data_IF_613152721472
#
_entry.id   IF_613152721472
#
_cell.length_a   1.000
_cell.length_b   1.000
_cell.length_c   1.000
_cell.angle_alpha   90.00
_cell.angle_beta   90.00
_cell.angle_gamma   90.00
#
_symmetry.space_group_name_H-M   'P 1'
#
loop_
_entity.id
_entity.type
_entity.pdbx_description
1 polymer ?
#
# COMPACT_ATOMS: atom_id res chain seq x y z
N UNK A 1 22.07 -58.59 23.59
CA UNK A 1 21.72 -57.37 23.94
C UNK A 1 20.69 -57.04 23.30
N UNK A 2 19.85 -55.80 24.05
CA UNK A 2 17.98 -55.67 23.23
C UNK A 2 18.99 -54.45 22.41
N UNK A 3 18.53 -54.79 21.18
CA UNK A 3 18.55 -53.52 20.24
C UNK A 3 18.44 -52.41 20.39
N UNK A 4 18.98 -51.43 20.66
CA UNK A 4 17.94 -50.02 21.02
C UNK A 4 17.22 -49.62 20.29
N UNK A 5 15.92 -49.97 19.80
CA UNK A 5 14.88 -49.52 18.85
C UNK A 5 14.85 -47.99 19.32
N UNK A 6 15.21 -47.17 18.02
CA UNK A 6 14.89 -45.88 18.15
C UNK A 6 13.69 -45.08 18.51
N UNK A 7 12.72 -45.93 18.92
CA UNK A 7 11.52 -45.85 19.43
C UNK A 7 11.38 -45.21 20.60
N UNK A 8 11.50 -43.32 21.17
CA UNK A 8 10.97 -43.02 22.37
C UNK A 8 10.27 -44.05 22.99
N UNK A 9 10.14 -44.60 24.16
CA UNK A 9 9.21 -44.61 25.35
C UNK A 9 8.05 -43.70 26.27
N UNK A 10 8.81 -42.33 25.98
CA UNK A 10 8.12 -41.25 26.84
C UNK A 10 8.36 -40.38 25.77
N UNK A 11 7.60 -39.70 25.67
CA UNK A 11 7.90 -37.68 25.88
C UNK A 11 9.14 -37.50 25.90
N UNK A 12 10.01 -36.71 25.31
CA UNK A 12 11.66 -36.26 25.44
C UNK A 12 12.32 -37.33 25.41
N UNK A 13 12.01 -38.13 24.90
CA UNK A 13 13.09 -39.08 24.70
C UNK A 13 13.36 -39.36 22.87
N UNK A 14 14.71 -39.78 22.83
CA UNK A 14 14.98 -40.93 21.39
C UNK A 14 15.61 -39.54 20.44
N UNK A 15 15.81 -38.20 20.96
CA UNK A 15 16.28 -37.43 19.67
C UNK A 15 17.99 -38.09 18.83
N UNK A 16 18.02 -37.79 17.85
CA UNK A 16 18.77 -38.18 16.79
C UNK A 16 19.78 -37.45 17.03
N UNK A 17 21.04 -37.79 17.41
CA UNK A 17 22.01 -36.97 18.30
C UNK A 17 21.78 -35.92 19.58
N UNK A 18 23.15 -35.63 19.58
CA UNK A 18 23.11 -34.36 20.90
C UNK A 18 24.05 -33.18 20.26
N UNK A 19 23.89 -31.82 20.94
CA UNK A 19 24.44 -31.15 20.60
C UNK A 19 26.25 -31.04 19.90
N UNK A 20 27.10 -32.24 20.93
CA UNK A 20 28.18 -32.49 20.80
C UNK A 20 28.52 -33.62 19.68
N UNK A 21 27.77 -34.77 19.75
CA UNK A 21 27.79 -35.39 18.76
C UNK A 21 26.05 -35.51 17.85
N UNK A 22 26.57 -34.88 16.66
CA UNK A 22 25.45 -34.59 15.87
C UNK A 22 25.70 -35.93 14.64
N UNK A 23 24.55 -35.98 13.75
CA UNK A 23 24.89 -36.15 11.77
C UNK A 23 25.33 -35.56 10.96
N UNK A 24 26.30 -36.10 10.36
CA UNK A 24 27.03 -35.28 9.20
C UNK A 24 25.67 -34.29 8.43
N UNK A 25 25.13 -35.73 7.76
CA UNK A 25 23.88 -35.62 7.06
C UNK A 25 22.76 -36.66 7.45
N UNK A 26 21.86 -36.80 7.04
CA UNK A 26 20.42 -37.99 7.08
C UNK A 26 19.57 -37.29 6.22
N UNK A 27 19.29 -38.43 5.56
CA UNK A 27 18.11 -38.46 4.81
C UNK A 27 16.58 -39.61 5.09
N UNK A 28 15.45 -38.49 5.23
CA UNK A 28 14.37 -38.55 5.85
C UNK A 28 12.85 -38.31 4.87
N UNK A 29 12.27 -39.66 4.85
CA UNK A 29 10.94 -39.54 3.35
C UNK A 29 9.88 -38.57 4.08
N UNK A 30 9.89 -38.36 5.25
CA UNK A 30 9.33 -37.34 5.82
C UNK A 30 9.19 -36.59 7.27
N UNK A 31 9.24 -35.34 7.70
CA UNK A 31 9.55 -35.33 8.60
C UNK A 31 8.15 -34.41 9.13
N UNK A 32 8.07 -34.78 10.55
CA UNK A 32 6.57 -34.38 10.89
C UNK A 32 7.19 -33.23 12.38
N UNK A 33 7.00 -32.18 11.68
CA UNK A 33 7.02 -30.94 12.98
C UNK A 33 5.86 -30.13 13.54
N UNK A 34 5.44 -29.86 15.01
CA UNK A 34 4.81 -29.70 15.61
C UNK A 34 4.68 -28.40 14.87
N UNK A 35 3.47 -27.23 15.28
CA UNK A 35 3.51 -26.05 15.40
C UNK A 35 4.65 -25.50 15.31
N UNK A 36 4.23 -24.39 14.52
CA UNK A 36 6.01 -23.25 14.74
C UNK A 36 5.43 -21.59 14.96
N UNK A 37 5.93 -21.11 16.07
CA UNK A 37 5.25 -19.87 16.32
C UNK A 37 5.75 -18.52 15.49
N UNK A 38 5.57 -17.77 14.89
CA UNK A 38 5.99 -16.41 14.33
C UNK A 38 5.76 -15.14 15.06
N UNK A 39 6.59 -14.49 15.77
CA UNK A 39 6.63 -13.45 16.43
C UNK A 39 6.67 -12.09 15.66
N UNK A 40 5.62 -11.51 15.38
CA UNK A 40 5.92 -10.36 14.78
C UNK A 40 6.10 -9.15 15.68
N UNK A 41 6.26 -9.87 16.67
CA UNK A 41 7.19 -8.37 17.38
C UNK A 41 8.59 -8.22 17.74
N UNK A 42 9.41 -9.13 16.57
CA UNK A 42 10.91 -9.36 16.69
C UNK A 42 11.04 -8.51 15.41
N UNK A 43 12.02 -7.17 15.87
CA UNK A 43 12.47 -6.53 14.91
C UNK A 43 13.86 -7.60 14.15
N UNK A 44 14.23 -6.91 13.31
CA UNK A 44 15.30 -7.84 12.48
C UNK A 44 17.15 -6.98 12.70
N UNK A 45 17.49 -7.83 13.09
CA UNK A 45 18.43 -7.62 13.50
C UNK A 45 20.04 -8.45 13.37
N UNK A 46 20.02 -9.18 12.24
CA UNK A 46 20.68 -10.46 11.49
C UNK A 46 20.25 -10.62 10.38
N UNK A 47 21.19 -10.70 9.48
CA UNK A 47 20.56 -11.32 7.47
C UNK A 47 20.73 -12.60 8.22
N UNK A 48 21.55 -13.41 9.09
CA UNK A 48 21.74 -14.95 9.16
C UNK A 48 21.60 -15.50 10.74
N UNK A 49 20.26 -16.44 11.17
CA UNK A 49 19.80 -16.80 12.06
C UNK A 49 19.02 -18.12 11.80
N UNK A 50 18.44 -18.57 12.92
CA UNK A 50 17.46 -19.47 12.77
C UNK A 50 16.30 -19.33 11.49
N UNK A 51 15.74 -20.00 11.02
CA UNK A 51 14.71 -19.85 10.15
C UNK A 51 13.43 -19.19 10.71
N UNK A 52 12.67 -19.88 12.03
CA UNK A 52 11.96 -19.33 12.57
C UNK A 52 12.13 -17.36 13.49
N UNK A 53 13.19 -16.99 13.64
CA UNK A 53 13.66 -15.51 13.92
C UNK A 53 13.71 -15.05 12.24
N UNK A 54 14.19 -15.56 11.35
CA UNK A 54 14.23 -15.24 10.00
C UNK A 54 12.66 -14.50 9.35
N UNK A 55 11.46 -15.34 9.98
CA UNK A 55 10.20 -15.47 9.81
C UNK A 55 9.79 -14.32 10.47
N UNK A 56 9.90 -14.31 11.68
CA UNK A 56 9.36 -13.26 12.99
C UNK A 56 9.91 -11.94 12.42
N UNK A 57 11.13 -11.94 12.15
CA UNK A 57 11.03 -10.33 11.05
C UNK A 57 10.67 -9.96 9.90
N UNK A 58 10.62 -10.86 8.99
CA UNK A 58 9.85 -10.50 8.21
C UNK A 58 7.99 -10.30 8.48
N UNK A 59 7.52 -11.03 9.49
CA UNK A 59 6.24 -10.73 9.89
C UNK A 59 5.89 -9.57 10.86
N UNK A 60 6.88 -8.97 11.30
CA UNK A 60 7.21 -7.53 11.63
C UNK A 60 7.59 -6.80 10.90
N UNK A 61 8.51 -6.39 9.63
CA UNK A 61 8.53 -5.95 8.79
C UNK A 61 7.17 -5.63 8.10
N UNK A 62 6.38 -6.52 7.57
CA UNK A 62 4.94 -6.70 7.23
C UNK A 62 3.95 -5.93 7.56
N UNK A 63 4.10 -6.17 9.07
CA UNK A 63 3.15 -5.70 9.81
C UNK A 63 3.61 -3.99 10.01
N UNK A 64 4.96 -3.40 10.20
CA UNK A 64 5.15 -2.43 9.50
C UNK A 64 4.69 -1.78 8.54
N UNK A 65 4.89 -2.24 7.28
CA UNK A 65 4.68 -1.66 6.19
C UNK A 65 3.02 -1.36 5.85
N UNK A 66 2.15 -2.16 6.50
CA UNK A 66 1.05 -2.21 6.16
C UNK A 66 0.41 -1.06 7.21
N UNK A 67 1.14 -0.62 8.27
CA UNK A 67 0.66 0.27 9.28
C UNK A 67 -0.77 -0.12 9.81
N UNK A 68 -0.79 -1.76 10.32
CA UNK A 68 -1.58 -2.34 11.67
C UNK A 68 -0.83 -2.84 12.09
N UNK A 69 -2.11 -3.23 13.35
CA UNK A 69 -1.08 -4.35 14.62
C UNK A 69 -1.12 -5.28 14.77
N UNK A 70 -1.50 -6.16 13.56
CA UNK A 70 -1.47 -7.77 13.20
C UNK A 70 -0.83 -7.57 11.22
N UNK A 71 0.30 -8.62 11.24
CA UNK A 71 0.79 -8.47 10.15
C UNK A 71 -0.34 -9.95 9.37
N UNK A 72 -1.27 -10.70 9.50
CA UNK A 72 -2.21 -11.19 9.44
C UNK A 72 -3.45 -10.68 9.29
N UNK A 73 -3.57 -9.49 9.68
CA UNK A 73 -5.26 -8.89 9.05
C UNK A 73 -4.58 -7.97 7.51
N UNK A 74 -6.06 -7.36 6.61
CA UNK A 74 -6.06 -6.50 5.57
C UNK A 74 -5.49 -5.40 5.95
N UNK A 75 -4.52 -4.85 5.16
CA UNK A 75 -4.27 -3.03 5.23
C UNK A 75 -5.73 -2.35 5.16
N UNK A 76 -5.88 -1.54 5.69
CA UNK A 76 -6.88 -0.31 5.62
C UNK A 76 -7.06 -0.10 4.17
N UNK A 77 -6.46 0.42 3.42
CA UNK A 77 -6.33 0.47 2.14
C UNK A 77 -5.49 -0.16 1.41
N UNK A 78 -5.95 -0.59 0.10
CA UNK A 78 -4.91 -1.66 -0.48
C UNK A 78 -4.92 -0.65 -1.70
N UNK A 79 -3.30 -1.63 -2.77
CA UNK A 79 -3.36 -1.06 -4.02
C UNK A 79 -4.45 -0.46 -5.00
N UNK A 80 -5.19 -1.90 -5.07
CA UNK A 80 -6.40 -1.38 -6.35
C UNK A 80 -7.16 -0.37 -5.44
N UNK A 81 -7.49 -0.16 -4.44
CA UNK A 81 -8.42 1.27 -4.36
C UNK A 81 -7.82 2.89 -4.31
N UNK A 82 -6.15 2.10 -4.03
CA UNK A 82 -4.97 3.50 -3.88
C UNK A 82 -5.46 3.61 -6.14
N UNK A 83 -4.52 3.29 -6.33
CA UNK A 83 -4.86 2.90 -7.96
C UNK A 83 -6.12 3.28 -8.79
N UNK A 84 -7.24 3.46 -8.28
CA UNK A 84 -8.39 3.47 -8.38
C UNK A 84 -8.62 5.13 -7.69
N UNK A 85 -8.16 5.69 -7.07
CA UNK A 85 -8.02 7.28 -6.39
C UNK A 85 -7.49 8.05 -7.42
N UNK A 86 -5.90 7.28 -7.77
CA UNK A 86 -5.37 8.31 -8.53
C UNK A 86 -5.77 8.14 -9.90
N UNK A 87 -6.37 7.31 -10.51
CA UNK A 87 -7.39 7.19 -11.71
C UNK A 87 -8.38 8.23 -11.49
N UNK A 88 -8.79 8.59 -10.39
CA UNK A 88 -9.90 9.46 -9.96
C UNK A 88 -9.02 10.95 -10.35
N UNK A 89 -8.09 11.15 -9.62
CA UNK A 89 -7.21 12.00 -9.80
C UNK A 89 -7.03 12.09 -11.55
N UNK A 90 -6.11 11.71 -12.15
CA UNK A 90 -5.81 11.69 -13.39
C UNK A 90 -6.65 12.11 -14.43
N UNK A 91 -8.04 11.49 -13.97
CA UNK A 91 -9.08 11.75 -14.86
C UNK A 91 -10.02 12.40 -14.38
N UNK A 92 -9.95 13.49 -13.41
CA UNK A 92 -10.88 14.24 -12.79
C UNK A 92 -10.02 15.74 -12.65
N UNK A 93 -9.55 15.89 -13.28
CA UNK A 93 -9.08 17.44 -12.82
C UNK A 93 -10.14 17.87 -13.89
N UNK A 94 -11.15 18.01 -13.05
CA UNK A 94 -12.61 18.24 -13.59
C UNK A 94 -12.64 19.60 -14.69
N UNK A 95 -11.41 20.30 -14.93
CA UNK A 95 -11.04 21.17 -15.60
C UNK A 95 -10.44 20.73 -17.30
N UNK A 96 -11.69 20.27 -18.11
CA UNK A 96 -11.35 20.48 -19.30
C UNK A 96 -10.77 21.41 -19.99
N UNK A 97 -9.89 21.11 -21.27
CA UNK A 97 -9.06 22.01 -22.01
C UNK A 97 -9.48 21.92 -23.24
N UNK A 98 -9.88 22.59 -24.05
CA UNK A 98 -10.25 23.09 -25.77
C UNK A 98 -9.46 24.22 -25.89
N UNK A 99 -8.11 23.99 -26.63
CA UNK A 99 -7.18 25.51 -26.98
C UNK A 99 -6.62 26.21 -25.60
N UNK A 100 -7.26 26.92 -25.77
CA UNK A 100 -7.30 28.31 -24.83
C UNK A 100 -8.47 28.27 -23.98
N UNK A 101 -9.41 27.67 -24.09
CA UNK A 101 -10.82 27.52 -23.10
C UNK A 101 -10.47 26.24 -22.67
N UNK A 102 -10.98 27.02 -21.26
CA UNK A 102 -10.88 25.67 -20.24
C UNK A 102 -12.76 25.81 -19.52
N UNK A 103 -13.22 24.35 -18.97
CA UNK A 103 -14.27 24.40 -18.90
C UNK A 103 -14.05 23.07 -17.33
N UNK A 104 -14.94 23.77 -16.26
CA UNK A 104 -15.02 23.07 -14.70
C UNK A 104 -16.50 22.57 -15.32
N UNK A 105 -17.17 21.42 -15.59
CA UNK A 105 -18.74 20.98 -15.63
C UNK A 105 -19.06 20.79 -14.32
N UNK A 106 -18.41 20.48 -13.11
CA UNK A 106 -19.01 20.50 -11.63
C UNK A 106 -19.00 21.84 -10.90
N UNK A 107 -18.45 22.48 -11.52
CA UNK A 107 -19.09 23.98 -10.80
C UNK A 107 -19.99 25.25 -11.67
N UNK A 108 -19.60 24.83 -13.05
CA UNK A 108 -20.14 25.13 -14.15
C UNK A 108 -19.25 26.54 -14.58
N UNK A 109 -17.94 26.57 -14.31
CA UNK A 109 -17.21 27.30 -14.60
C UNK A 109 -16.50 27.35 -15.63
N UNK A 110 -16.31 28.31 -16.65
CA UNK A 110 -15.59 28.16 -18.27
C UNK A 110 -14.89 29.32 -18.15
N UNK A 111 -13.67 29.26 -19.42
CA UNK A 111 -13.27 30.56 -19.41
C UNK A 111 -12.22 30.83 -20.65
N UNK A 112 -11.57 31.39 -21.41
CA UNK A 112 -11.13 31.45 -22.58
C UNK A 112 -9.95 32.36 -21.91
N UNK A 113 -8.66 32.12 -22.19
CA UNK A 113 -7.48 32.39 -21.48
C UNK A 113 -6.60 33.15 -23.07
N UNK A 114 -7.58 33.84 -23.90
CA UNK A 114 -6.29 34.72 -24.74
C UNK A 114 -6.50 36.32 -24.51
N UNK A 115 -5.91 36.76 -25.66
CA UNK A 115 -5.50 37.80 -25.03
C UNK A 115 -6.67 39.02 -24.77
N UNK A 116 -7.95 38.46 -25.45
CA UNK A 116 -9.31 38.67 -25.21
C UNK A 116 -9.66 37.75 -24.52
N UNK A 117 -10.08 37.88 -23.41
CA UNK A 117 -10.33 36.55 -22.59
C UNK A 117 -11.25 36.84 -21.30
N UNK A 118 -11.49 35.50 -20.82
CA UNK A 118 -13.03 35.47 -19.67
C UNK A 118 -12.36 34.39 -18.66
N UNK A 119 -13.71 35.01 -17.52
CA UNK A 119 -13.32 33.27 -16.75
C UNK A 119 -15.00 33.98 -15.92
N UNK A 120 -16.14 33.18 -16.67
CA UNK A 120 -17.41 32.77 -16.14
C UNK A 120 -17.58 31.89 -15.26
N UNK A 121 -17.89 32.25 -14.07
CA UNK A 121 -18.27 31.32 -12.69
C UNK A 121 -19.61 30.70 -12.66
N UNK A 122 -20.21 30.68 -13.92
CA UNK A 122 -21.42 29.83 -13.71
C UNK A 122 -22.67 30.56 -13.22
N UNK A 123 -23.74 29.36 -13.00
CA UNK A 123 -25.07 30.31 -12.40
C UNK A 123 -25.00 29.69 -10.45
N UNK A 124 -24.04 29.42 -10.12
CA UNK A 124 -23.71 29.13 -8.58
C UNK A 124 -23.07 30.08 -8.19
N UNK A 125 -22.50 31.12 -9.17
CA UNK A 125 -22.13 32.34 -8.74
C UNK A 125 -22.45 33.80 -9.28
N UNK A 126 -24.45 33.50 -9.36
CA UNK A 126 -24.92 34.73 -10.26
C UNK A 126 -24.47 35.29 -11.67
N UNK A 127 -23.75 34.24 -11.99
CA UNK A 127 -23.48 34.66 -13.79
C UNK A 127 -22.73 35.30 -13.72
N UNK A 128 -21.32 35.37 -12.61
CA UNK A 128 -20.31 36.37 -12.30
C UNK A 128 -19.22 36.23 -13.68
N UNK A 129 -18.96 36.95 -14.54
CA UNK A 129 -18.12 37.19 -15.23
C UNK A 129 -16.57 37.68 -14.98
N UNK A 130 -15.60 37.74 -15.03
CA UNK A 130 -14.56 38.14 -15.82
C UNK A 130 -13.87 38.65 -16.75
N UNK A 131 -13.94 39.32 -17.15
CA UNK A 131 -13.10 39.88 -18.59
C UNK A 131 -12.02 40.60 -18.33
N UNK A 132 -11.22 40.25 -19.56
CA UNK A 132 -9.87 41.23 -20.11
C UNK A 132 -9.96 41.17 -21.55
N UNK A 133 -9.01 42.49 -22.28
CA UNK A 133 -8.65 42.49 -23.22
C UNK A 133 -7.76 43.94 -23.75
N UNK A 134 -7.58 43.77 -24.82
CA UNK A 134 -6.71 44.94 -25.58
C UNK A 134 -6.74 46.23 -24.79
N UNK A 135 -5.63 46.95 -24.26
CA UNK A 135 -5.36 48.20 -23.18
C UNK A 135 -5.11 47.77 -21.90
N UNK A 136 -5.17 46.52 -21.52
CA UNK A 136 -5.19 46.15 -19.81
C UNK A 136 -6.63 46.54 -18.75
N UNK A 137 -7.54 46.41 -19.78
CA UNK A 137 -8.63 47.37 -18.86
C UNK A 137 -9.05 45.78 -18.76
N UNK A 138 -9.63 45.67 -17.30
CA UNK A 138 -10.65 44.51 -16.77
C UNK A 138 -11.84 45.15 -16.17
N UNK A 139 -12.69 44.26 -16.44
CA UNK A 139 -14.30 44.29 -16.37
C UNK A 139 -14.79 43.27 -15.98
N UNK A 140 -15.79 43.36 -14.85
CA UNK A 140 -16.86 42.86 -14.46
C UNK A 140 -18.11 42.68 -15.28
N UNK A 141 -19.02 41.25 -15.61
CA UNK A 141 -20.20 41.35 -16.14
C UNK A 141 -20.90 40.76 -14.83
N UNK A 142 -22.07 40.53 -14.85
CA UNK A 142 -23.60 39.70 -14.13
C UNK A 142 -24.41 39.38 -15.68
N UNK A 143 -24.66 38.19 -16.13
CA UNK A 143 -25.14 37.74 -16.28
C UNK A 143 -26.30 37.01 -15.75
N UNK A 144 -27.59 37.32 -16.30
CA UNK A 144 -28.97 37.04 -15.53
C UNK A 144 -29.40 35.64 -16.03
#
# INVERSE_FOLDING_TARGET
MPTRNFVPRADGEGSIGTAAKNWLSGYFKQLNVADVTVDDSKKPTSNTTDLTTLLSNLANEIKQSKGTDDWKTAPATNLATLASLVGKLTSDSNVTWEDNKFTNSKFGITGLMEQNGYICFGKNFGGLILQWGYGGAFWFAVGV
#
